data_IF_127277249420
#
_entry.id   IF_127277249420
#
_cell.length_a   1.000
_cell.length_b   1.000
_cell.length_c   1.000
_cell.angle_alpha   90.00
_cell.angle_beta   90.00
_cell.angle_gamma   90.00
#
_symmetry.space_group_name_H-M   'P 1'
#
loop_
_entity.id
_entity.type
_entity.pdbx_description
1 polymer ?
#
# COMPACT_ATOMS: atom_id res chain seq x y z
N UNK A 1 23.64 -4.80 12.14
CA UNK A 1 24.10 -3.98 11.46
C UNK A 1 24.89 -2.97 11.88
N UNK A 2 25.89 -2.53 10.98
CA UNK A 2 26.63 -1.40 11.44
C UNK A 2 26.16 -0.06 10.70
N UNK A 3 25.68 -0.19 9.63
CA UNK A 3 24.96 0.69 8.64
C UNK A 3 24.01 2.00 9.29
N UNK A 4 24.45 2.64 8.67
CA UNK A 4 24.53 4.40 8.91
C UNK A 4 23.44 4.80 7.93
N UNK A 5 22.66 5.73 8.36
CA UNK A 5 21.21 6.12 7.33
C UNK A 5 21.38 7.46 8.15
N UNK A 6 20.97 8.78 7.22
CA UNK A 6 20.40 9.63 7.71
C UNK A 6 19.15 10.11 7.10
N UNK A 7 17.95 10.10 7.29
CA UNK A 7 16.17 10.25 7.12
C UNK A 7 16.04 11.77 6.44
N UNK A 8 15.41 11.43 5.89
CA UNK A 8 14.77 12.68 4.62
C UNK A 8 13.50 13.12 4.80
N UNK A 9 12.52 13.78 4.27
CA UNK A 9 11.89 13.90 4.16
C UNK A 9 11.33 13.72 2.97
N UNK A 10 9.81 14.09 2.39
CA UNK A 10 9.51 13.60 0.99
C UNK A 10 9.67 15.37 0.73
N UNK A 11 10.47 16.28 1.03
CA UNK A 11 10.95 17.47 0.86
C UNK A 11 12.12 17.20 0.46
N UNK A 12 12.95 16.45 1.00
CA UNK A 12 14.33 16.50 1.19
C UNK A 12 14.95 17.31 1.91
N UNK A 13 13.78 17.29 3.44
CA UNK A 13 14.77 18.41 4.61
C UNK A 13 14.87 16.91 5.52
N UNK A 14 16.43 16.91 5.96
CA UNK A 14 17.18 16.16 6.95
C UNK A 14 16.01 15.90 8.08
N UNK A 15 15.35 15.10 8.50
CA UNK A 15 15.02 14.53 9.87
C UNK A 15 15.14 13.95 10.84
N UNK A 16 16.24 13.02 10.64
CA UNK A 16 17.32 12.51 11.27
C UNK A 16 18.42 12.52 11.10
N UNK A 17 20.12 12.19 11.66
CA UNK A 17 21.14 11.90 10.91
C UNK A 17 21.46 10.98 12.24
N UNK A 18 22.94 10.34 11.30
CA UNK A 18 23.17 8.92 12.34
C UNK A 18 22.44 7.87 12.85
N UNK A 19 21.63 7.74 11.88
CA UNK A 19 20.79 6.76 12.45
C UNK A 19 20.91 5.29 11.94
N UNK A 20 20.63 4.24 12.82
CA UNK A 20 21.32 3.20 13.05
C UNK A 20 20.16 2.28 12.28
N UNK A 21 20.71 1.56 10.87
CA UNK A 21 19.46 1.00 10.12
C UNK A 21 18.91 -0.15 10.23
N UNK A 22 19.26 -0.05 12.06
CA UNK A 22 18.23 -1.45 12.60
C UNK A 22 16.85 -0.60 13.09
N UNK A 23 17.38 0.68 13.63
CA UNK A 23 15.95 1.43 14.12
C UNK A 23 14.79 1.83 13.05
N UNK A 24 15.13 1.41 11.71
CA UNK A 24 13.74 1.46 11.17
C UNK A 24 13.24 0.14 10.77
N UNK A 25 14.09 -1.10 11.49
CA UNK A 25 13.44 -2.15 11.10
C UNK A 25 11.91 -2.43 11.36
N UNK A 26 11.23 -2.91 10.50
CA UNK A 26 10.04 -3.05 11.46
C UNK A 26 9.68 -4.00 12.45
N UNK A 27 11.04 -4.47 12.97
CA UNK A 27 10.81 -5.54 14.12
C UNK A 27 11.13 -4.66 15.27
N UNK A 28 11.31 -3.51 15.24
CA UNK A 28 12.08 -2.58 16.38
C UNK A 28 11.74 -1.12 16.16
N UNK A 29 10.96 -0.60 15.25
CA UNK A 29 10.05 0.60 14.89
C UNK A 29 8.72 0.53 15.52
N UNK A 30 8.54 1.70 16.54
CA UNK A 30 6.99 2.18 16.85
C UNK A 30 5.83 2.33 15.86
N UNK A 31 6.42 3.03 15.38
CA UNK A 31 5.61 3.41 14.09
C UNK A 31 5.56 2.36 12.90
N UNK A 32 6.05 1.78 12.70
CA UNK A 32 5.57 0.86 11.75
C UNK A 32 4.97 -0.75 12.31
N UNK A 33 5.22 -1.05 13.67
CA UNK A 33 4.34 -2.05 14.93
C UNK A 33 2.87 -1.01 14.76
N UNK A 34 2.78 0.14 15.06
CA UNK A 34 1.55 0.44 15.42
C UNK A 34 0.92 1.02 13.74
N UNK A 35 1.73 0.83 12.80
CA UNK A 35 0.66 1.18 11.44
C UNK A 35 0.59 -0.18 11.02
N UNK A 36 0.92 -1.30 11.12
CA UNK A 36 0.41 -2.86 10.84
C UNK A 36 -1.04 -3.47 12.09
N UNK A 37 -0.43 -3.06 13.35
CA UNK A 37 -1.84 -2.72 14.02
C UNK A 37 -3.33 -1.91 13.49
N UNK A 38 -2.58 -1.09 13.31
CA UNK A 38 -4.24 -0.20 12.52
C UNK A 38 -4.50 -0.67 11.40
N UNK A 39 -3.70 -1.35 10.03
CA UNK A 39 -4.07 -1.98 9.21
C UNK A 39 -4.93 -3.03 9.49
N UNK A 40 -4.62 -4.10 10.36
CA UNK A 40 -5.19 -5.38 10.84
C UNK A 40 -7.10 -4.94 11.26
N UNK A 41 -6.52 -3.85 12.51
CA UNK A 41 -7.94 -3.74 13.33
C UNK A 41 -9.00 -2.64 12.79
N UNK A 42 -8.64 -1.77 11.86
CA UNK A 42 -9.00 -0.31 10.96
C UNK A 42 -10.21 -1.13 9.56
N UNK A 43 -11.38 -0.40 10.15
CA UNK A 43 -12.83 -1.13 9.33
C UNK A 43 -13.44 0.47 8.72
N UNK A 44 -13.92 0.73 7.14
CA UNK A 44 -14.57 1.43 7.19
C UNK A 44 -16.23 1.20 6.73
N UNK A 45 -16.83 1.59 7.69
CA UNK A 45 -17.90 1.39 7.24
C UNK A 45 -19.03 2.29 6.45
N UNK A 46 -20.05 2.08 5.76
CA UNK A 46 -20.19 2.68 4.37
C UNK A 46 -21.69 2.49 4.96
N UNK A 47 -22.00 3.87 5.97
CA UNK A 47 -23.25 4.35 6.16
C UNK A 47 -24.27 4.80 5.35
N UNK A 48 -24.27 5.57 4.42
CA UNK A 48 -24.83 5.97 2.94
C UNK A 48 -25.42 4.84 2.23
N UNK A 49 -24.27 4.05 1.90
CA UNK A 49 -24.26 2.77 1.31
C UNK A 49 -25.59 1.63 1.61
N UNK A 50 -25.64 1.87 2.63
CA UNK A 50 -25.96 0.80 3.71
C UNK A 50 -27.70 1.22 3.71
N UNK A 51 -28.16 2.66 3.51
CA UNK A 51 -28.85 3.51 3.80
C UNK A 51 -29.73 3.39 2.29
N UNK A 52 -28.82 3.44 1.51
CA UNK A 52 -29.27 3.43 -0.18
C UNK A 52 -29.59 1.59 -0.51
N UNK A 53 -28.57 0.77 -0.21
CA UNK A 53 -29.28 -0.27 -0.05
C UNK A 53 -30.52 -0.98 0.31
N UNK A 54 -30.60 -0.66 1.62
CA UNK A 54 -32.22 -1.19 2.55
C UNK A 54 -33.07 -0.12 1.55
N UNK A 55 -33.06 1.17 1.12
CA UNK A 55 -34.05 1.47 0.65
C UNK A 55 -34.03 1.50 -0.86
N UNK A 56 -33.68 0.36 -1.65
CA UNK A 56 -33.65 0.48 -2.71
C UNK A 56 -33.70 -0.82 -3.22
N UNK A 57 -33.62 -2.05 -1.82
CA UNK A 57 -33.39 -3.87 -1.77
C UNK A 57 -32.41 -4.10 -2.73
N UNK A 58 -31.09 -2.75 -3.06
CA UNK A 58 -30.23 -3.14 -3.55
C UNK A 58 -28.71 -3.91 -3.27
N UNK A 59 -29.29 -5.35 -2.52
CA UNK A 59 -28.19 -5.36 -1.58
C UNK A 59 -27.57 -7.11 -2.53
N UNK A 60 -26.21 -7.36 -2.16
CA UNK A 60 -25.77 -8.59 -2.16
C UNK A 60 -25.04 -8.18 -3.80
N UNK A 61 -24.16 -6.98 -3.91
CA UNK A 61 -23.83 -7.03 -4.69
C UNK A 61 -23.94 -6.21 -6.45
N UNK A 62 -23.24 -6.00 -7.44
CA UNK A 62 -23.81 -5.19 -8.57
C UNK A 62 -24.84 -6.24 -9.41
N UNK A 63 -26.14 -5.54 -9.94
CA UNK A 63 -26.70 -5.93 -10.69
C UNK A 63 -28.25 -6.71 -10.14
N UNK A 64 -28.12 -6.72 -8.40
CA UNK A 64 -29.05 -7.57 -7.51
C UNK A 64 -29.97 -6.35 -6.93
N UNK A 65 -31.00 -7.17 -7.01
CA UNK A 65 -32.58 -6.42 -6.29
C UNK A 65 -33.07 -6.91 -5.87
N UNK A 66 -33.31 -7.24 -4.60
CA UNK A 66 -34.83 -8.37 -4.06
C UNK A 66 -35.77 -6.89 -4.00
N UNK A 67 -36.81 -7.17 -4.61
CA UNK A 67 -38.14 -6.14 -4.81
C UNK A 67 -39.21 -6.60 -3.25
N UNK A 68 -39.87 -5.98 -3.25
CA UNK A 68 -40.86 -5.72 -1.79
C UNK A 68 -39.95 -6.48 -0.62
N UNK A 69 -38.28 -6.06 -0.61
CA UNK A 69 -37.80 -6.10 0.71
C UNK A 69 -37.09 -4.99 0.63
N UNK A 70 -37.71 -3.92 0.62
CA UNK A 70 -37.15 -2.41 0.81
C UNK A 70 -37.43 -1.97 2.24
N UNK A 71 -36.29 -1.58 2.85
CA UNK A 71 -36.54 -0.88 4.35
C UNK A 71 -36.17 0.99 4.10
N UNK A 72 -37.38 1.85 4.63
CA UNK A 72 -36.74 3.22 4.75
C UNK A 72 -36.19 3.79 5.96
N UNK A 73 -34.69 3.66 5.84
CA UNK A 73 -34.06 3.58 7.64
C UNK A 73 -33.37 4.91 7.56
N UNK A 74 -33.62 6.18 7.86
CA UNK A 74 -32.75 7.35 7.85
C UNK A 74 -31.21 7.33 8.70
N UNK A 75 -30.51 5.92 8.41
CA UNK A 75 -29.40 5.91 8.64
C UNK A 75 -28.38 6.25 8.98
N UNK A 76 -28.00 7.83 7.74
CA UNK A 76 -27.02 8.47 8.28
C UNK A 76 -27.14 9.96 8.87
N UNK A 77 -28.80 10.15 9.10
CA UNK A 77 -29.16 10.96 10.03
C UNK A 77 -28.85 10.49 11.66
N UNK A 78 -28.97 9.04 11.96
CA UNK A 78 -28.71 8.50 12.71
C UNK A 78 -26.86 7.96 13.33
N UNK A 79 -26.26 8.71 12.67
CA UNK A 79 -24.67 8.17 12.58
C UNK A 79 -24.32 8.29 13.82
N UNK A 80 -24.31 9.72 14.27
CA UNK A 80 -23.66 9.59 15.81
C UNK A 80 -24.08 8.38 16.59
N UNK A 81 -25.52 8.35 16.97
CA UNK A 81 -26.17 7.32 17.51
C UNK A 81 -25.62 5.65 17.25
N UNK A 82 -25.63 5.44 16.24
CA UNK A 82 -25.03 4.19 15.44
C UNK A 82 -23.46 4.09 15.78
N UNK A 83 -22.45 5.14 16.01
CA UNK A 83 -21.13 5.25 16.41
C UNK A 83 -21.17 4.72 17.67
N UNK A 84 -22.10 5.23 18.74
CA UNK A 84 -21.81 5.37 19.96
C UNK A 84 -22.48 3.97 20.26
N UNK A 85 -23.16 3.27 19.75
CA UNK A 85 -23.89 1.61 20.30
C UNK A 85 -22.51 0.70 19.43
N UNK A 86 -22.46 1.04 18.32
CA UNK A 86 -21.08 0.28 17.67
C UNK A 86 -19.71 -0.09 18.09
N UNK A 87 -19.14 1.45 18.96
CA UNK A 87 -18.53 1.44 19.77
C UNK A 87 -18.37 0.32 21.25
N UNK A 88 -19.57 1.20 21.59
CA UNK A 88 -20.49 -0.09 22.66
C UNK A 88 -20.70 -1.90 22.55
N UNK A 89 -20.56 -2.10 21.63
CA UNK A 89 -20.33 -3.48 20.94
C UNK A 89 -19.19 -3.81 21.28
N UNK A 90 -18.28 -2.86 20.52
CA UNK A 90 -16.52 -3.18 19.96
C UNK A 90 -15.86 -3.61 21.53
N UNK A 91 -16.00 -2.25 22.05
CA UNK A 91 -15.10 -2.57 23.43
C UNK A 91 -14.99 -3.47 24.32
N UNK A 92 -13.91 -3.90 24.62
CA UNK A 92 -13.92 -4.89 25.81
C UNK A 92 -14.02 -4.53 26.90
N UNK A 93 -13.03 -3.49 27.51
CA UNK A 93 -12.75 -2.62 28.75
C UNK A 93 -12.98 -1.03 28.63
N UNK A 94 -13.79 -0.57 29.58
CA UNK A 94 -13.72 0.73 29.38
C UNK A 94 -12.22 1.61 29.37
N UNK A 95 -12.37 2.47 28.52
CA UNK A 95 -10.93 2.81 27.97
C UNK A 95 -9.73 2.60 27.11
N UNK A 96 -10.41 1.15 26.81
CA UNK A 96 -9.45 -0.06 25.90
C UNK A 96 -9.44 1.17 24.37
N UNK A 97 -8.37 0.44 24.02
CA UNK A 97 -8.09 1.48 22.08
C UNK A 97 -9.22 1.19 20.96
N UNK A 98 -10.51 0.68 21.64
CA UNK A 98 -11.81 1.36 20.40
C UNK A 98 -12.12 2.07 20.23
N UNK A 99 -11.83 2.77 18.74
CA UNK A 99 -12.23 4.06 18.06
C UNK A 99 -13.32 4.21 16.93
N UNK A 100 -14.29 4.80 17.18
CA UNK A 100 -15.36 4.75 16.41
C UNK A 100 -15.49 6.49 15.65
N UNK A 101 -15.09 7.16 15.00
CA UNK A 101 -15.40 8.12 14.62
C UNK A 101 -16.26 8.08 13.07
N UNK A 102 -17.52 9.01 13.39
CA UNK A 102 -17.96 9.85 12.72
C UNK A 102 -17.64 10.84 10.70
N UNK A 103 -17.61 10.11 9.64
CA UNK A 103 -17.25 10.69 8.84
C UNK A 103 -18.02 11.03 7.73
N UNK A 104 -17.42 12.01 6.55
CA UNK A 104 -18.06 11.99 5.20
C UNK A 104 -19.79 13.11 6.09
N UNK A 105 -19.88 13.90 7.06
CA UNK A 105 -20.84 14.45 7.55
C UNK A 105 -22.15 12.86 7.91
N UNK A 106 -21.50 12.04 8.49
CA UNK A 106 -22.14 11.24 8.56
C UNK A 106 -22.64 9.99 8.23
N UNK A 107 -21.41 10.34 6.82
CA UNK A 107 -21.85 9.14 5.49
C UNK A 107 -21.17 8.08 5.64
N UNK A 108 -19.79 7.60 6.28
CA UNK A 108 -19.34 6.55 6.74
C UNK A 108 -18.70 6.46 8.08
N UNK A 109 -18.57 5.85 9.06
CA UNK A 109 -17.74 5.11 9.61
C UNK A 109 -15.98 4.96 9.90
N UNK A 110 -15.41 5.30 10.11
CA UNK A 110 -14.02 5.13 10.79
C UNK A 110 -14.16 4.07 12.29
N UNK A 111 -13.75 2.62 11.66
CA UNK A 111 -13.83 1.94 13.13
C UNK A 111 -12.91 0.83 13.10
N UNK A 112 -11.87 1.31 14.61
CA UNK A 112 -11.55 0.26 14.75
C UNK A 112 -11.18 -0.23 16.00
N UNK A 113 -11.54 -1.94 15.37
CA UNK A 113 -11.93 -2.73 16.71
C UNK A 113 -10.59 -2.48 18.35
N UNK A 114 -10.60 -3.16 18.97
CA UNK A 114 -9.53 -3.07 20.13
C UNK A 114 -8.63 -4.18 19.76
N UNK A 115 -7.11 -3.48 20.17
CA UNK A 115 -6.37 -4.64 20.25
C UNK A 115 -6.32 -6.17 20.39
N UNK A 116 -7.29 -5.95 22.04
CA UNK A 116 -7.40 -7.35 22.93
C UNK A 116 -8.26 -8.21 21.74
N UNK A 117 -8.98 -7.81 20.71
CA UNK A 117 -9.66 -8.72 19.63
C UNK A 117 -8.80 -9.30 18.76
N UNK A 118 -7.83 -8.74 18.57
CA UNK A 118 -6.42 -8.61 17.64
C UNK A 118 -5.32 -9.81 17.98
N UNK A 119 -5.46 -9.63 19.48
CA UNK A 119 -4.20 -10.35 20.41
C UNK A 119 -4.82 -12.20 20.23
N UNK A 120 -6.29 -12.48 20.31
CA UNK A 120 -6.42 -13.48 20.46
C UNK A 120 -7.32 -14.20 19.56
N UNK A 121 -7.17 -13.43 18.02
CA UNK A 121 -7.86 -14.06 16.73
C UNK A 121 -6.49 -14.60 16.44
N UNK A 122 -7.05 -15.62 15.13
CA UNK A 122 -5.66 -16.44 14.46
C UNK A 122 -5.50 -15.55 13.53
N UNK A 123 -6.13 -14.08 12.53
CA UNK A 123 -5.86 -13.75 12.18
C UNK A 123 -6.59 -12.33 11.94
N UNK A 124 -6.08 -11.42 10.49
CA UNK A 124 -7.12 -10.10 10.71
C UNK A 124 -8.35 -9.57 10.36
N UNK A 125 -9.21 -10.57 9.62
CA UNK A 125 -10.44 -10.44 9.36
C UNK A 125 -11.69 -10.22 10.30
N UNK A 126 -11.06 -10.50 11.68
CA UNK A 126 -11.70 -10.19 13.17
C UNK A 126 -11.98 -8.83 12.92
N UNK A 127 -11.09 -7.84 12.18
CA UNK A 127 -11.47 -6.73 12.25
C UNK A 127 -12.77 -6.47 11.77
N UNK A 128 -13.00 -7.07 10.17
CA UNK A 128 -13.99 -6.92 9.05
C UNK A 128 -15.22 -7.44 10.21
N UNK A 129 -15.26 -8.76 10.96
CA UNK A 129 -16.46 -9.78 11.13
C UNK A 129 -16.66 -9.02 12.32
N UNK A 130 -16.13 -8.49 12.99
CA UNK A 130 -16.69 -8.00 14.55
C UNK A 130 -17.29 -6.63 14.29
N UNK A 131 -17.02 -5.53 13.10
CA UNK A 131 -17.11 -3.96 12.55
C UNK A 131 -18.58 -4.44 12.02
N UNK A 132 -18.60 -5.21 10.93
CA UNK A 132 -19.83 -5.61 10.68
C UNK A 132 -21.30 -6.54 11.58
N UNK A 133 -20.47 -7.18 12.47
CA UNK A 133 -21.25 -7.84 13.11
C UNK A 133 -22.03 -6.39 14.26
N UNK A 134 -20.88 -5.42 15.00
CA UNK A 134 -21.60 -4.71 15.94
C UNK A 134 -22.27 -3.71 15.21
N UNK A 135 -22.04 -2.99 13.50
CA UNK A 135 -23.22 -2.15 12.90
C UNK A 135 -24.70 -2.96 12.60
N UNK A 136 -24.51 -4.21 12.27
CA UNK A 136 -25.50 -5.01 12.54
C UNK A 136 -26.44 -4.74 13.36
N UNK A 137 -26.08 -5.27 13.99
CA UNK A 137 -26.86 -5.49 15.40
C UNK A 137 -27.17 -3.77 16.26
N UNK A 138 -25.89 -2.49 15.77
CA UNK A 138 -26.91 -1.69 16.15
C UNK A 138 -27.61 -1.35 15.25
N UNK A 139 -27.82 -1.32 14.11
CA UNK A 139 -29.19 -0.84 12.68
C UNK A 139 -29.83 -1.23 13.51
N UNK A 140 -29.94 -2.98 13.61
CA UNK A 140 -31.45 -3.76 14.23
C UNK A 140 -32.21 -3.06 15.56
N UNK A 141 -31.32 -2.77 16.78
CA UNK A 141 -31.20 -2.20 17.88
C UNK A 141 -32.27 -0.66 17.46
N UNK A 142 -31.26 0.34 16.96
CA UNK A 142 -31.90 1.67 16.49
C UNK A 142 -32.63 1.89 15.55
N UNK A 143 -33.55 0.62 14.81
CA UNK A 143 -34.46 0.87 14.06
C UNK A 143 -35.49 0.11 14.48
N UNK A 144 -35.29 -1.03 15.64
CA UNK A 144 -36.24 -2.20 16.17
C UNK A 144 -36.59 -2.83 14.77
N UNK A 145 -35.85 -3.50 13.95
CA UNK A 145 -36.04 -4.20 13.06
C UNK A 145 -36.89 -5.29 13.23
N UNK A 146 -37.67 -5.87 12.89
CA UNK A 146 -38.13 -6.99 13.44
C UNK A 146 -37.67 -8.59 12.83
N UNK A 147 -37.98 -9.61 13.16
CA UNK A 147 -37.07 -10.72 12.41
C UNK A 147 -36.92 -11.05 11.08
N UNK A 148 -38.02 -10.73 10.68
CA UNK A 148 -38.20 -10.68 8.82
C UNK A 148 -37.62 -9.81 8.63
N UNK A 149 -36.94 -8.18 8.98
CA UNK A 149 -36.15 -7.42 8.10
C UNK A 149 -34.87 -7.03 8.01
N UNK A 150 -34.52 -7.56 9.44
CA UNK A 150 -33.34 -7.75 10.04
C UNK A 150 -31.96 -8.70 8.66
N UNK A 151 -32.51 -9.91 8.28
CA UNK A 151 -31.98 -10.50 7.15
C UNK A 151 -31.15 -9.46 5.67
N UNK A 152 -32.15 -8.21 5.40
CA UNK A 152 -31.97 -6.95 4.47
C UNK A 152 -30.85 -6.19 5.38
N UNK A 153 -30.75 -5.57 6.97
CA UNK A 153 -29.73 -5.18 7.24
C UNK A 153 -28.57 -6.10 7.35
N UNK A 154 -28.75 -7.05 7.48
CA UNK A 154 -27.40 -8.66 7.09
C UNK A 154 -26.92 -8.45 6.23
N UNK A 155 -27.52 -8.68 4.66
CA UNK A 155 -27.51 -8.31 3.52
C UNK A 155 -27.09 -6.89 3.14
N UNK A 156 -27.41 -5.64 3.86
CA UNK A 156 -26.80 -4.80 3.31
C UNK A 156 -25.43 -4.13 3.85
N UNK A 157 -25.09 -4.79 5.05
CA UNK A 157 -24.12 -4.77 5.69
C UNK A 157 -22.85 -5.82 5.32
N UNK A 158 -23.18 -7.16 4.80
CA UNK A 158 -22.21 -8.02 4.82
C UNK A 158 -22.21 -8.87 3.36
N UNK A 159 -23.14 -8.07 2.43
CA UNK A 159 -23.32 -8.66 1.31
C UNK A 159 -23.82 -9.67 1.05
N UNK A 160 -23.29 -10.70 0.18
CA UNK A 160 -23.11 -11.98 0.58
C UNK A 160 -23.14 -12.93 1.06
N UNK A 161 -22.25 -12.83 1.88
CA UNK A 161 -21.81 -13.75 2.69
C UNK A 161 -22.50 -14.86 3.78
N UNK A 162 -22.86 -15.41 3.42
CA UNK A 162 -21.57 -16.39 3.56
C UNK A 162 -21.82 -17.15 2.28
N UNK A 163 -22.39 -17.16 1.09
CA UNK A 163 -22.74 -17.64 -0.37
C UNK A 163 -21.63 -17.04 -1.15
N UNK A 164 -20.97 -16.54 -0.76
CA UNK A 164 -19.82 -15.62 -1.45
C UNK A 164 -18.75 -16.07 0.01
N UNK A 165 -18.07 -16.51 -0.44
CA UNK A 165 -16.61 -16.40 0.31
C UNK A 165 -16.19 -15.15 1.10
N UNK A 166 -16.06 -14.09 0.26
CA UNK A 166 -15.55 -12.36 0.55
C UNK A 166 -17.52 -12.01 0.97
N UNK A 167 -17.18 -10.99 1.08
CA UNK A 167 -18.46 -9.71 1.76
C UNK A 167 -18.86 -9.09 0.20
N UNK A 168 -18.62 -10.31 -0.91
CA UNK A 168 -19.06 -9.08 -1.60
C UNK A 168 -20.28 -8.54 -1.84
N UNK A 169 -20.79 -7.45 -2.41
CA UNK A 169 -21.35 -5.86 -2.32
C UNK A 169 -21.57 -6.06 -0.86
N UNK A 170 -21.25 -6.23 0.28
CA UNK A 170 -21.14 -5.58 1.30
C UNK A 170 -20.91 -4.08 1.22
N UNK A 171 -21.12 -3.48 2.14
CA UNK A 171 -20.72 -1.96 2.77
C UNK A 171 -19.78 -1.79 3.84
N UNK A 172 -18.96 -3.10 3.88
CA UNK A 172 -17.79 -3.36 5.13
C UNK A 172 -16.28 -3.03 4.23
N UNK A 173 -15.73 -2.67 4.51
CA UNK A 173 -14.34 -2.38 3.66
C UNK A 173 -12.86 -2.27 4.45
N UNK A 174 -12.04 -2.85 4.08
CA UNK A 174 -10.93 -3.15 5.20
C UNK A 174 -9.63 -2.57 3.64
N UNK A 175 -8.75 -1.94 4.33
CA UNK A 175 -7.46 -1.94 3.58
C UNK A 175 -7.00 -3.48 2.88
N UNK A 176 -7.08 -4.52 3.85
CA UNK A 176 -6.70 -5.70 3.58
C UNK A 176 -7.74 -7.05 3.08
N UNK A 177 -7.39 -7.49 2.47
CA UNK A 177 -8.46 -8.40 1.45
C UNK A 177 -8.54 -9.96 2.11
N UNK A 178 -9.55 -10.46 2.35
CA UNK A 178 -9.52 -11.51 3.01
C UNK A 178 -8.33 -12.44 2.89
N UNK A 179 -8.19 -13.42 3.52
CA UNK A 179 -6.87 -14.52 3.16
C UNK A 179 -6.60 -15.48 2.43
N UNK A 180 -8.25 -15.77 1.89
CA UNK A 180 -8.69 -17.08 0.89
C UNK A 180 -8.29 -16.14 -0.46
N UNK A 181 -7.75 -14.33 -0.64
CA UNK A 181 -7.25 -14.14 -1.82
C UNK A 181 -5.99 -13.93 -2.15
N UNK A 182 -5.19 -14.50 -0.76
CA UNK A 182 -3.60 -14.34 -0.79
C UNK A 182 -3.30 -15.74 -1.88
N UNK A 183 -2.31 -15.09 -2.48
CA UNK A 183 -1.78 -16.23 -3.68
C UNK A 183 -0.92 -16.71 -3.40
N UNK A 184 -0.14 -16.72 -2.06
CA UNK A 184 0.75 -17.31 -1.04
C UNK A 184 0.70 -17.23 0.44
N UNK A 185 1.63 -17.98 1.17
CA UNK A 185 1.62 -17.50 2.30
C UNK A 185 2.18 -16.50 2.84
N UNK A 186 1.86 -15.67 3.94
CA UNK A 186 2.29 -14.37 3.97
C UNK A 186 1.79 -13.10 3.61
N UNK A 187 1.43 -13.58 2.27
CA UNK A 187 0.90 -11.87 1.00
C UNK A 187 -0.31 -11.19 2.08
N UNK A 188 -0.52 -11.40 2.88
CA UNK A 188 -1.99 -10.31 3.03
C UNK A 188 -1.42 -9.02 3.26
N UNK A 189 -0.28 -8.23 3.57
CA UNK A 189 0.37 -7.10 3.62
C UNK A 189 0.67 -6.82 2.51
N UNK A 190 0.94 -7.45 1.21
CA UNK A 190 1.12 -7.03 -0.03
C UNK A 190 -0.59 -7.13 -0.86
N UNK A 191 -1.19 -7.17 -0.34
CA UNK A 191 -2.42 -6.82 -0.90
C UNK A 191 -3.67 -6.07 -0.90
N UNK A 192 -2.84 -4.88 -1.13
CA UNK A 192 -3.33 -3.26 -0.92
C UNK A 192 -2.86 -2.80 -1.91
N UNK A 193 -4.03 -2.64 -2.90
CA UNK A 193 -3.78 -2.18 -4.51
C UNK A 193 -3.08 -0.73 -4.40
N UNK A 194 -2.55 -0.39 -5.53
CA UNK A 194 -1.88 1.13 -5.78
C UNK A 194 -3.13 2.32 -5.71
N UNK A 195 -3.74 2.01 -5.81
CA UNK A 195 -4.81 3.53 -5.66
C UNK A 195 -5.42 3.34 -4.33
N UNK A 196 -5.36 2.42 -3.58
CA UNK A 196 -5.70 2.64 -2.26
C UNK A 196 -4.46 3.55 -1.37
N UNK A 197 -3.15 3.21 -2.17
CA UNK A 197 -2.33 3.59 -1.53
C UNK A 197 -2.16 5.13 -1.74
N UNK A 198 -2.28 5.42 -2.94
CA UNK A 198 -2.55 6.71 -3.66
C UNK A 198 -3.53 7.64 -2.94
N UNK A 199 -4.55 7.08 -2.70
CA UNK A 199 -5.50 8.13 -2.07
C UNK A 199 -5.23 8.10 -0.47
N UNK A 200 -4.92 7.07 -0.01
CA UNK A 200 -4.60 7.21 1.40
C UNK A 200 -3.56 8.11 1.79
N UNK A 201 -2.38 8.30 0.79
CA UNK A 201 -1.46 9.36 0.90
C UNK A 201 -1.72 10.55 0.47
N UNK A 202 -2.81 10.98 0.03
CA UNK A 202 -3.53 12.14 -0.68
C UNK A 202 -2.35 12.58 -1.67
N UNK A 203 -2.46 11.41 -2.48
CA UNK A 203 -1.93 11.50 -3.98
C UNK A 203 -0.09 12.02 -4.05
N UNK A 204 0.42 11.78 -2.77
CA UNK A 204 1.98 12.18 -2.26
C UNK A 204 2.44 11.35 -2.64
N UNK A 205 3.65 11.41 -3.83
CA UNK A 205 4.53 10.23 -4.52
C UNK A 205 5.22 9.74 -3.67
N UNK A 206 6.11 10.35 -2.67
CA UNK A 206 6.99 10.19 -1.87
C UNK A 206 6.55 9.01 -0.76
N UNK A 207 5.35 9.89 0.15
CA UNK A 207 4.76 9.12 1.12
C UNK A 207 4.32 7.83 0.48
N UNK A 208 3.03 7.99 -0.94
CA UNK A 208 2.85 6.84 -1.44
C UNK A 208 3.62 5.54 -2.00
N UNK A 209 4.72 5.93 -2.28
CA UNK A 209 5.99 5.05 -2.45
C UNK A 209 6.33 3.86 -1.02
N UNK A 210 6.67 5.10 0.15
CA UNK A 210 7.03 4.92 1.36
C UNK A 210 5.99 3.78 2.28
N UNK A 211 4.46 4.43 1.84
CA UNK A 211 3.59 3.69 2.68
C UNK A 211 3.65 2.16 2.36
N UNK A 212 4.08 2.18 0.81
CA UNK A 212 3.47 0.91 -0.27
C UNK A 212 5.33 -0.06 -0.30
N UNK A 213 6.34 0.49 0.32
CA UNK A 213 7.27 0.00 0.83
C UNK A 213 7.57 -0.49 2.27
N UNK A 214 7.01 0.14 3.26
CA UNK A 214 6.80 -0.53 4.50
C UNK A 214 5.72 -1.92 4.24
N UNK A 215 4.63 -1.81 4.19
CA UNK A 215 4.04 -2.92 4.26
C UNK A 215 4.29 -4.01 2.65
N UNK A 216 5.25 -3.76 1.76
CA UNK A 216 5.70 -4.78 0.80
C UNK A 216 6.90 -5.62 1.88
N UNK A 217 7.85 -4.77 2.35
CA UNK A 217 9.04 -5.27 3.16
C UNK A 217 8.62 -5.76 4.60
N UNK A 218 7.34 -5.28 5.35
CA UNK A 218 7.09 -6.08 6.20
C UNK A 218 6.36 -7.35 5.32
N UNK A 219 5.19 -7.01 4.79
CA UNK A 219 5.05 -8.94 3.85
C UNK A 219 6.00 -9.73 3.88
N UNK A 220 7.77 -8.94 3.28
CA UNK A 220 8.73 -9.62 2.91
C UNK A 220 8.97 -10.48 4.24
N UNK A 221 9.16 -10.34 5.36
CA UNK A 221 9.40 -10.27 6.90
C UNK A 221 8.60 -11.25 7.31
N UNK A 222 7.55 -11.10 7.04
CA UNK A 222 6.34 -12.47 7.34
C UNK A 222 6.17 -13.88 6.77
N UNK A 223 6.50 -13.59 4.97
CA UNK A 223 6.92 -14.69 4.18
C UNK A 223 8.31 -15.35 4.38
N UNK A 224 8.97 -14.99 5.32
CA UNK A 224 10.30 -15.53 5.98
C UNK A 224 11.94 -14.87 4.56
N UNK A 225 11.46 -14.05 3.83
CA UNK A 225 12.18 -13.55 2.65
C UNK A 225 13.37 -12.76 3.19
N UNK A 226 13.44 -11.48 4.67
CA UNK A 226 13.62 -10.94 5.14
C UNK A 226 14.81 -12.00 6.42
N UNK A 227 14.82 -13.00 6.51
CA UNK A 227 15.79 -13.80 6.90
C UNK A 227 17.28 -13.85 6.81
N UNK A 228 18.07 -14.20 8.06
CA UNK A 228 19.63 -14.09 7.93
C UNK A 228 20.19 -12.98 6.85
N UNK A 229 21.00 -13.88 5.70
CA UNK A 229 21.56 -12.73 4.88
C UNK A 229 20.62 -11.87 3.81
N UNK A 230 19.57 -12.29 4.13
CA UNK A 230 18.87 -11.29 3.11
C UNK A 230 17.84 -10.34 4.18
N UNK A 231 18.22 -9.97 5.07
CA UNK A 231 17.42 -9.25 6.23
C UNK A 231 18.06 -8.12 5.83
N UNK A 232 19.26 -8.02 6.02
CA UNK A 232 20.14 -6.45 5.44
C UNK A 232 20.00 -6.39 3.96
N UNK A 233 19.42 -7.13 3.22
CA UNK A 233 18.90 -6.62 1.71
C UNK A 233 17.94 -6.44 1.83
N UNK A 234 16.68 -6.23 2.54
CA UNK A 234 15.35 -6.20 2.41
C UNK A 234 15.46 -4.70 3.09
N UNK A 235 16.37 -4.25 4.71
CA UNK A 235 16.24 -3.51 5.18
C UNK A 235 16.83 -1.94 4.62
N UNK A 236 18.14 -2.51 3.96
CA UNK A 236 18.50 -1.51 2.72
C UNK A 236 17.69 -1.15 1.60
N UNK A 237 16.96 -1.83 1.38
CA UNK A 237 15.49 -1.72 0.61
C UNK A 237 14.83 -0.88 0.80
N UNK A 238 14.20 -0.88 2.20
CA UNK A 238 13.45 0.23 2.22
C UNK A 238 14.08 1.27 3.01
N UNK A 239 14.65 1.33 3.37
CA UNK A 239 15.84 2.53 3.55
C UNK A 239 15.85 3.70 2.52
N UNK A 240 16.29 2.77 1.47
CA UNK A 240 17.16 4.06 0.18
C UNK A 240 15.61 3.89 -0.93
N UNK A 241 14.91 2.88 -1.25
CA UNK A 241 13.86 3.03 -1.82
C UNK A 241 12.87 3.53 -1.22
N UNK A 242 12.22 2.75 0.09
CA UNK A 242 10.90 3.47 0.63
C UNK A 242 11.08 4.73 1.16
N UNK A 243 12.23 4.84 2.11
CA UNK A 243 12.27 5.94 3.06
C UNK A 243 13.27 7.52 2.93
N UNK A 244 13.65 6.96 1.78
CA UNK A 244 14.79 8.25 1.18
C UNK A 244 15.44 8.17 1.88
N UNK A 245 16.58 6.98 2.27
CA UNK A 245 17.56 7.23 2.83
C UNK A 245 19.03 7.97 2.38
N UNK A 246 19.49 8.76 3.13
CA UNK A 246 20.58 9.91 2.96
C UNK A 246 19.92 10.88 1.42
N UNK A 247 18.78 11.36 1.39
CA UNK A 247 18.16 11.47 0.27
C UNK A 247 18.31 11.12 -1.00
N UNK A 248 18.43 9.58 -1.04
CA UNK A 248 18.97 9.69 -2.21
C UNK A 248 18.10 9.75 -3.44
N UNK A 249 16.88 8.96 -3.20
CA UNK A 249 15.77 9.50 -4.45
C UNK A 249 15.20 10.74 -4.63
N UNK A 250 15.38 12.00 -3.90
CA UNK A 250 14.95 13.04 -3.72
C UNK A 250 15.84 13.54 -4.71
N UNK A 251 17.17 13.75 -4.32
CA UNK A 251 18.47 13.69 -4.81
C UNK A 251 18.05 13.71 -6.31
N UNK A 252 17.93 11.94 -6.69
CA UNK A 252 18.43 11.87 -7.93
C UNK A 252 16.99 12.42 -8.87
N UNK A 253 15.98 12.54 -8.28
CA UNK A 253 14.83 12.95 -9.04
C UNK A 253 14.78 14.44 -9.03
N UNK A 254 15.39 15.18 -8.23
CA UNK A 254 15.97 16.93 -8.25
C UNK A 254 17.02 17.22 -9.38
N UNK A 255 17.52 16.30 -9.42
CA UNK A 255 19.06 15.87 -11.01
C UNK A 255 18.51 15.80 -12.18
N UNK A 256 17.22 14.99 -12.44
CA UNK A 256 16.68 14.61 -13.22
C UNK A 256 15.82 15.25 -13.52
N UNK A 257 14.89 16.14 -12.96
CA UNK A 257 13.62 16.38 -13.33
C UNK A 257 13.64 17.33 -14.05
N UNK A 258 13.63 18.01 -14.77
CA UNK A 258 13.68 19.44 -15.56
C UNK A 258 13.97 18.60 -17.15
N UNK A 259 15.05 17.73 -17.76
CA UNK A 259 15.57 17.57 -18.82
C UNK A 259 15.91 16.19 -18.53
N UNK A 260 15.73 15.55 -17.51
CA UNK A 260 16.49 14.37 -17.41
C UNK A 260 15.34 12.97 -18.09
N UNK A 261 15.97 11.83 -18.49
CA UNK A 261 15.57 10.73 -18.60
C UNK A 261 15.67 9.46 -17.80
N UNK A 262 14.71 7.90 -18.01
CA UNK A 262 15.59 6.72 -17.27
C UNK A 262 16.75 6.56 -17.56
N UNK A 263 17.57 6.78 -19.09
CA UNK A 263 19.12 6.83 -19.23
C UNK A 263 19.88 7.65 -18.07
N UNK A 264 19.51 9.29 -17.76
CA UNK A 264 20.13 9.95 -17.17
C UNK A 264 20.11 9.52 -15.76
N UNK A 265 19.04 9.03 -15.19
CA UNK A 265 18.98 8.74 -13.57
C UNK A 265 19.80 7.41 -13.68
N UNK A 266 20.11 6.59 -14.65
CA UNK A 266 21.10 5.24 -14.38
C UNK A 266 22.72 6.09 -14.31
N UNK A 267 22.83 6.97 -15.25
CA UNK A 267 23.96 7.54 -14.69
C UNK A 267 24.32 8.47 -13.16
N UNK A 268 23.25 8.93 -13.35
CA UNK A 268 23.54 9.68 -11.89
C UNK A 268 23.45 8.47 -10.61
N UNK A 269 22.80 7.40 -11.01
CA UNK A 269 22.97 6.37 -9.49
C UNK A 269 24.43 5.71 -9.90
N UNK A 270 24.90 5.50 -11.23
CA UNK A 270 26.14 4.81 -11.23
C UNK A 270 27.39 5.34 -10.47
N UNK A 271 27.06 7.20 -11.04
CA UNK A 271 28.11 8.27 -10.36
C UNK A 271 27.89 7.78 -9.07
N UNK A 272 27.16 8.23 -8.02
CA UNK A 272 26.59 8.18 -6.56
C UNK A 272 27.19 6.69 -6.43
N UNK A 273 26.95 5.73 -7.26
CA UNK A 273 27.46 4.14 -6.12
C UNK A 273 29.34 4.31 -6.37
N UNK A 274 29.56 4.61 -7.56
CA UNK A 274 31.22 5.05 -7.40
C UNK A 274 31.40 6.12 -6.32
N UNK A 275 30.75 6.92 -6.35
CA UNK A 275 31.61 7.98 -5.57
C UNK A 275 31.55 7.67 -3.92
N UNK A 276 30.08 6.90 -3.54
CA UNK A 276 29.98 6.17 -2.53
C UNK A 276 30.47 4.69 -2.33
N UNK A 277 31.59 4.52 -2.96
CA UNK A 277 32.33 3.29 -3.18
C UNK A 277 31.68 1.86 -2.64
N UNK A 278 30.04 1.94 -3.13
CA UNK A 278 29.34 1.09 -2.63
C UNK A 278 29.83 -0.05 -4.25
N UNK A 279 30.18 0.45 -5.66
CA UNK A 279 30.99 -0.31 -6.22
C UNK A 279 32.07 0.43 -7.23
N UNK A 280 32.98 -0.79 -7.49
CA UNK A 280 33.95 -0.12 -8.44
C UNK A 280 34.41 -0.37 -9.87
N UNK A 281 35.10 0.11 -10.14
CA UNK A 281 36.09 -0.43 -12.01
C UNK A 281 36.50 -1.93 -11.34
N UNK A 282 35.81 -2.45 -12.59
CA UNK A 282 36.28 -4.25 -13.08
C UNK A 282 36.87 -3.83 -14.02
N UNK A 283 37.23 -5.68 -14.66
CA UNK A 283 37.42 -5.77 -15.59
C UNK A 283 37.47 -4.40 -16.98
N UNK A 284 38.03 -4.37 -18.19
CA UNK A 284 38.10 -3.57 -19.08
C UNK A 284 38.22 -4.28 -20.56
N UNK A 285 36.99 -4.80 -21.57
CA UNK A 285 36.83 -5.32 -22.40
C UNK A 285 37.63 -4.67 -24.00
N UNK A 286 37.49 -5.23 -24.48
CA UNK A 286 38.20 -4.47 -25.94
C UNK A 286 37.70 -3.22 -26.05
N UNK A 287 36.36 -3.16 -26.44
CA UNK A 287 35.74 -2.00 -26.66
C UNK A 287 35.93 -1.03 -25.67
N UNK A 288 36.85 -1.07 -24.71
CA UNK A 288 36.71 0.34 -23.65
C UNK A 288 35.35 0.29 -22.76
N UNK A 289 34.63 -0.81 -22.80
CA UNK A 289 33.56 -0.94 -21.81
C UNK A 289 34.26 -1.86 -20.24
N UNK A 290 34.07 -1.00 -19.56
CA UNK A 290 34.24 -1.67 -18.07
C UNK A 290 33.12 -1.83 -17.44
N UNK A 291 33.34 -3.47 -16.99
CA UNK A 291 32.70 -4.08 -16.03
C UNK A 291 32.99 -4.12 -14.28
N UNK A 292 31.69 -3.31 -13.96
CA UNK A 292 32.18 -3.05 -12.75
C UNK A 292 31.79 -4.09 -11.50
N UNK A 293 31.74 -4.06 -10.41
CA UNK A 293 32.06 -4.90 -9.20
C UNK A 293 31.40 -4.46 -8.14
N UNK A 294 30.35 -4.71 -7.88
CA UNK A 294 30.15 -4.27 -6.61
C UNK A 294 30.75 -4.92 -4.74
N UNK A 295 30.89 -3.68 -4.32
CA UNK A 295 31.74 -4.13 -3.09
C UNK A 295 30.75 -4.03 -1.85
N UNK A 296 29.69 -3.98 -2.06
CA UNK A 296 28.33 -4.14 -1.06
C UNK A 296 27.28 -4.91 -1.77
N UNK A 297 27.28 -5.98 -2.12
CA UNK A 297 26.30 -6.43 -2.87
C UNK A 297 24.13 -5.42 -2.59
N UNK A 298 24.25 -6.00 -1.21
CA UNK A 298 23.03 -5.39 -0.57
C UNK A 298 22.55 -4.00 -0.62
N UNK A 299 23.88 -3.33 -0.60
CA UNK A 299 23.72 -1.63 -0.84
C UNK A 299 23.81 -1.40 -2.42
N UNK A 300 24.12 -1.79 -3.29
CA UNK A 300 24.01 -1.82 -4.50
C UNK A 300 22.85 -1.94 -5.15
N UNK A 301 22.01 -3.44 -4.37
CA UNK A 301 20.71 -3.31 -4.47
C UNK A 301 19.85 -2.43 -4.16
N UNK A 302 19.95 -1.62 -3.12
CA UNK A 302 18.83 -0.61 -2.65
C UNK A 302 19.65 0.80 -3.35
N UNK A 303 20.92 0.95 -4.48
CA UNK A 303 20.93 1.76 -5.15
C UNK A 303 19.86 2.24 -6.22
N UNK A 304 20.34 0.60 -6.83
CA UNK A 304 19.58 0.38 -7.96
C UNK A 304 17.87 0.16 -7.90
N UNK A 305 17.40 -0.03 -6.40
CA UNK A 305 16.32 0.26 -5.70
C UNK A 305 15.30 1.78 -5.81
N UNK A 306 16.34 2.64 -5.02
CA UNK A 306 16.36 4.36 -5.19
C UNK A 306 15.97 4.56 -6.60
N UNK A 307 16.95 4.51 -7.46
CA UNK A 307 16.88 4.92 -8.54
C UNK A 307 16.07 4.50 -9.38
N UNK A 308 15.50 3.14 -9.79
CA UNK A 308 14.03 2.08 -9.79
C UNK A 308 12.85 3.53 -9.49
N UNK A 309 12.89 3.48 -8.48
CA UNK A 309 11.39 5.26 -8.17
C UNK A 309 12.19 6.29 -8.72
N UNK A 310 13.12 6.82 -8.57
CA UNK A 310 13.49 7.95 -9.03
C UNK A 310 13.15 7.87 -10.78
N UNK A 311 13.74 7.16 -11.63
CA UNK A 311 13.53 7.19 -12.58
C UNK A 311 12.02 7.16 -13.04
N UNK A 312 10.93 6.26 -12.04
CA UNK A 312 9.46 6.07 -12.19
C UNK A 312 9.03 7.72 -12.11
N UNK A 313 9.14 8.54 -11.02
CA UNK A 313 8.90 9.61 -10.75
C UNK A 313 9.21 10.79 -11.84
N UNK A 314 10.65 10.82 -12.33
CA UNK A 314 10.93 11.57 -13.27
C UNK A 314 10.12 11.06 -14.83
N UNK A 315 10.43 9.94 -15.29
CA UNK A 315 9.40 9.55 -16.27
C UNK A 315 7.92 9.33 -15.98
N UNK A 316 7.54 8.91 -15.20
CA UNK A 316 5.85 9.17 -15.17
C UNK A 316 5.41 10.26 -14.74
N UNK A 317 6.32 11.38 -14.23
CA UNK A 317 5.69 13.04 -13.76
C UNK A 317 6.30 13.47 -14.87
N UNK A 318 7.03 13.63 -15.91
CA UNK A 318 6.95 13.83 -17.43
C UNK A 318 5.53 13.83 -18.22
N UNK A 319 5.15 12.65 -18.32
CA UNK A 319 4.26 12.38 -19.08
C UNK A 319 3.13 12.54 -17.98
N UNK A 320 3.14 12.63 -16.71
CA UNK A 320 2.26 13.05 -15.92
C UNK A 320 0.49 11.39 -16.44
N UNK A 321 1.08 11.02 -16.41
CA UNK A 321 0.72 9.40 -16.72
C UNK A 321 1.10 8.10 -15.95
N UNK A 322 0.66 7.34 -15.19
CA UNK A 322 0.52 6.23 -14.36
C UNK A 322 0.99 5.07 -15.69
N UNK A 323 0.23 4.99 -16.80
CA UNK A 323 0.46 3.82 -17.68
C UNK A 323 1.99 3.23 -17.85
N UNK A 324 2.84 4.11 -18.11
CA UNK A 324 4.50 4.24 -18.75
C UNK A 324 5.35 3.63 -17.39
N UNK A 325 4.45 3.45 -16.22
CA UNK A 325 5.36 2.61 -15.01
C UNK A 325 5.56 1.19 -15.35
N UNK A 326 5.85 0.60 -15.76
CA UNK A 326 5.85 -1.03 -16.14
C UNK A 326 6.74 -1.01 -17.07
N UNK A 327 7.01 0.38 -18.59
CA UNK A 327 7.89 0.20 -18.88
C UNK A 327 8.98 0.46 -18.26
N UNK A 328 8.84 1.95 -17.76
CA UNK A 328 10.03 2.26 -16.60
C UNK A 328 10.79 1.62 -15.81
N UNK A 329 10.23 0.91 -15.02
CA UNK A 329 10.41 -0.56 -14.49
C UNK A 329 11.47 -1.36 -15.36
N UNK A 330 11.25 -1.53 -16.17
CA UNK A 330 11.76 -2.72 -17.27
C UNK A 330 13.05 -2.01 -18.04
N UNK A 331 12.95 -1.37 -18.27
CA UNK A 331 14.12 -0.27 -18.86
C UNK A 331 15.06 0.40 -18.34
N UNK A 332 14.72 1.28 -17.19
CA UNK A 332 15.63 1.39 -16.10
C UNK A 332 16.62 -0.47 -15.84
N UNK A 333 16.41 -0.92 -15.44
CA UNK A 333 16.64 -2.39 -14.98
C UNK A 333 17.63 -3.07 -16.37
N UNK A 334 17.18 -2.57 -17.37
CA UNK A 334 17.41 -2.97 -18.57
C UNK A 334 18.82 -2.14 -18.91
N UNK A 335 18.93 -0.93 -19.17
CA UNK A 335 19.85 -0.06 -19.47
C UNK A 335 21.13 0.05 -17.84
N UNK A 336 20.40 -0.75 -16.78
CA UNK A 336 21.29 -0.45 -15.61
C UNK A 336 22.66 -1.55 -15.98
N UNK A 337 21.99 -2.52 -16.32
CA UNK A 337 22.38 -4.07 -16.70
C UNK A 337 23.38 -3.89 -17.62
N UNK A 338 22.96 -3.11 -18.59
CA UNK A 338 24.39 -2.93 -19.73
C UNK A 338 24.82 -1.62 -19.49
N UNK A 339 24.89 -0.72 -19.01
CA UNK A 339 25.64 0.46 -18.42
C UNK A 339 26.93 -0.42 -17.58
N UNK A 340 26.52 -1.09 -16.70
CA UNK A 340 26.96 -1.97 -15.94
C UNK A 340 28.01 -2.99 -15.54
N UNK A 341 27.30 -3.81 -16.45
CA UNK A 341 27.63 -5.05 -16.73
C UNK A 341 27.05 -5.84 -14.63
N UNK A 342 26.57 -5.34 -14.54
CA UNK A 342 26.51 -5.53 -12.56
C UNK A 342 24.78 -6.01 -12.57
N UNK A 343 24.11 -7.02 -11.57
CA UNK A 343 22.59 -7.44 -11.68
C UNK A 343 21.66 -6.06 -11.36
N UNK A 344 20.83 -5.81 -11.99
CA UNK A 344 19.47 -4.86 -11.97
C UNK A 344 18.83 -5.04 -10.35
N UNK A 345 17.96 -4.29 -10.23
CA UNK A 345 17.45 -4.17 -9.13
C UNK A 345 16.60 -5.60 -9.33
N UNK A 346 16.74 -5.85 -8.06
CA UNK A 346 15.94 -7.54 -7.48
C UNK A 346 16.72 -8.85 -7.89
N UNK A 347 17.96 -8.43 -8.58
CA UNK A 347 18.56 -9.47 -9.49
C UNK A 347 18.03 -9.81 -10.37
N UNK A 348 17.50 -8.71 -11.23
CA UNK A 348 16.32 -9.27 -12.62
C UNK A 348 15.05 -9.05 -12.10
N UNK A 349 14.36 -9.66 -10.78
CA UNK A 349 13.21 -9.85 -10.71
C UNK A 349 11.98 -8.51 -10.40
N UNK A 350 13.08 -7.20 -10.51
CA UNK A 350 12.15 -5.99 -11.24
C UNK A 350 12.30 -5.88 -12.44
N UNK A 351 13.03 -6.63 -13.35
CA UNK A 351 12.82 -5.90 -14.64
C UNK A 351 12.00 -7.42 -15.15
N UNK A 352 12.12 -8.52 -14.43
CA UNK A 352 11.25 -9.73 -15.05
C UNK A 352 9.18 -9.55 -14.46
N UNK A 353 9.01 -8.96 -13.17
CA UNK A 353 7.89 -8.50 -13.20
C UNK A 353 7.50 -7.31 -13.94
N UNK A 354 8.09 -6.36 -14.40
CA UNK A 354 7.76 -4.99 -15.45
C UNK A 354 7.67 -5.45 -16.84
N UNK A 355 8.35 -7.00 -17.24
CA UNK A 355 7.85 -7.02 -18.54
C UNK A 355 6.41 -7.98 -18.63
N UNK A 356 5.58 -9.02 -17.47
CA UNK A 356 4.53 -9.20 -17.34
C UNK A 356 3.72 -8.30 -17.29
N UNK A 357 3.92 -7.14 -16.21
CA UNK A 357 3.17 -6.04 -15.94
C UNK A 357 2.99 -5.35 -17.19
N UNK A 358 3.86 -4.94 -17.90
CA UNK A 358 4.14 -3.91 -19.39
C UNK A 358 2.41 -5.36 -20.02
N UNK A 359 3.03 -5.99 -20.42
CA UNK A 359 2.24 -7.24 -20.97
C UNK A 359 0.52 -6.92 -20.87
N UNK A 360 0.46 -7.39 -19.30
CA UNK A 360 -1.17 -7.20 -18.65
C UNK A 360 -1.74 -5.99 -18.35
N UNK A 361 -0.86 -4.73 -18.78
CA UNK A 361 -1.05 -3.55 -18.58
C UNK A 361 -1.86 -2.74 -20.08
N UNK A 362 -1.62 -3.83 -21.52
CA UNK A 362 -1.59 -3.32 -22.64
C UNK A 362 -2.15 -4.76 -23.51
N UNK A 363 -2.86 -5.36 -23.15
CA UNK A 363 -3.33 -6.68 -23.91
C UNK A 363 -4.90 -7.13 -23.36
N UNK A 364 -5.24 -7.93 -23.66
CA UNK A 364 -6.71 -8.83 -23.79
C UNK A 364 -6.63 -9.47 -23.13
N UNK A 365 -6.03 -10.11 -22.41
CA UNK A 365 -5.61 -11.71 -21.44
C UNK A 365 -5.87 -11.40 -20.04
N UNK A 366 -6.16 -9.82 -19.75
CA UNK A 366 -6.12 -9.48 -18.32
C UNK A 366 -5.32 -8.49 -17.32
N UNK A 367 -5.53 -8.53 -16.27
CA UNK A 367 -5.00 -7.23 -15.20
C UNK A 367 -5.70 -6.19 -15.69
N UNK A 368 -4.75 -4.77 -16.37
CA UNK A 368 -5.94 -3.26 -16.40
C UNK A 368 -5.19 -2.64 -16.47
N UNK A 369 -5.43 -1.04 -15.62
CA UNK A 369 -4.48 0.25 -15.45
C UNK A 369 -3.63 -0.24 -14.13
N UNK A 370 -2.62 0.33 -14.00
CA UNK A 370 -1.13 0.59 -13.01
C UNK A 370 -2.06 0.18 -11.63
N UNK A 371 -2.99 0.58 -11.30
CA UNK A 371 -4.09 1.14 -10.10
C UNK A 371 -4.80 0.05 -9.22
N UNK A 372 -4.80 -0.47 -10.67
CA UNK A 372 -5.34 -1.91 -9.55
C UNK A 372 -4.20 -3.13 -9.10
N UNK A 373 -3.27 -3.27 -9.76
CA UNK A 373 -2.07 -3.88 -9.33
C UNK A 373 -1.46 -4.09 -7.37
N UNK A 374 -0.95 -4.80 -7.30
CA UNK A 374 -0.82 -4.90 -5.36
C UNK A 374 0.43 -6.29 -5.44
N UNK A 375 1.13 -6.25 -4.69
CA UNK A 375 2.05 -7.18 -4.33
C UNK A 375 1.63 -8.75 -4.03
N UNK A 376 0.40 -8.57 -3.96
CA UNK A 376 -0.37 -10.10 -4.12
C UNK A 376 -0.48 -10.60 -5.35
N UNK A 377 -0.84 -9.57 -6.05
CA UNK A 377 -1.43 -10.28 -7.79
C UNK A 377 -0.42 -10.67 -8.51
N UNK A 378 -0.68 -11.61 -9.12
CA UNK A 378 0.04 -12.85 -9.56
C UNK A 378 1.29 -12.42 -11.03
N UNK A 379 0.42 -11.08 -11.70
CA UNK A 379 1.70 -10.31 -12.50
C UNK A 379 2.46 -9.84 -11.72
N UNK A 380 2.18 -9.18 -11.06
CA UNK A 380 3.28 -8.34 -9.93
C UNK A 380 3.34 -8.89 -8.34
N UNK A 381 3.74 -9.62 -8.02
CA UNK A 381 3.76 -10.42 -7.29
C UNK A 381 5.87 -11.13 -6.49
N UNK A 382 6.25 -11.29 -8.31
CA UNK A 382 7.80 -11.72 -8.62
C UNK A 382 8.89 -10.78 -7.80
N UNK A 383 8.68 -9.60 -7.61
CA UNK A 383 9.67 -8.62 -7.26
C UNK A 383 9.31 -8.88 -5.36
N UNK A 384 10.27 -8.68 -4.97
CA UNK A 384 10.24 -9.22 -2.90
C UNK A 384 10.29 -7.75 -2.92
N UNK A 385 9.34 -6.92 -3.42
CA UNK A 385 8.95 -5.46 -2.21
C UNK A 385 9.77 -4.32 -3.53
N UNK A 386 10.62 -4.21 -4.51
CA UNK A 386 10.84 -3.03 -5.06
C UNK A 386 9.88 -2.98 -5.88
N UNK A 387 9.11 -3.27 -6.89
CA UNK A 387 8.58 -2.66 -7.58
C UNK A 387 7.20 -2.23 -7.45
N UNK A 388 6.46 -2.86 -6.44
CA UNK A 388 4.74 -1.66 -6.12
C UNK A 388 5.17 -0.53 -5.49
N UNK A 389 6.36 -0.26 -4.76
CA UNK A 389 6.36 1.28 -4.56
C UNK A 389 6.20 2.27 -5.85
N UNK A 390 7.29 2.04 -6.68
CA UNK A 390 7.39 2.41 -7.55
C UNK A 390 5.98 2.82 -8.60
N UNK A 391 4.72 1.63 -8.61
CA UNK A 391 3.68 2.22 -8.87
C UNK A 391 2.82 2.71 -8.20
N UNK A 392 2.88 2.44 -7.20
CA UNK A 392 1.95 3.87 -6.04
C UNK A 392 2.77 4.87 -6.63
N UNK A 393 3.90 5.46 -6.75
CA UNK A 393 4.96 6.59 -6.91
C UNK A 393 4.02 7.15 -8.45
N UNK A 394 3.85 6.49 -9.54
CA UNK A 394 3.11 6.50 -10.64
C UNK A 394 2.00 7.13 -10.68
N UNK A 395 0.82 6.30 -9.96
CA UNK A 395 -0.53 6.61 -9.80
C UNK A 395 -0.52 7.53 -8.80
N UNK A 396 -0.03 7.93 -8.07
CA UNK A 396 0.24 9.36 -7.16
C UNK A 396 0.55 10.54 -8.54
N UNK A 397 1.17 10.40 -8.66
CA UNK A 397 1.50 11.28 -10.18
C UNK A 397 0.58 11.83 -11.13
N UNK A 398 -0.59 10.34 -11.60
CA UNK A 398 -1.10 10.73 -12.54
C UNK A 398 -2.47 11.58 -12.83
N UNK A 399 -2.47 12.09 -13.42
CA UNK A 399 -3.59 13.35 -14.05
C UNK A 399 -4.64 12.98 -14.62
N UNK A 400 -5.05 11.85 -14.05
CA UNK A 400 -6.37 11.05 -14.70
C UNK A 400 -6.68 10.67 -16.05
N UNK A 401 -5.55 10.09 -16.18
CA UNK A 401 -5.49 9.49 -17.46
C UNK A 401 -6.04 8.09 -17.13
N UNK A 402 -6.41 7.42 -16.52
CA UNK A 402 -6.96 5.95 -16.00
C UNK A 402 -8.32 6.15 -16.23
N UNK A 403 -8.75 5.23 -16.67
CA UNK A 403 -10.12 4.76 -16.66
C UNK A 403 -10.70 4.33 -14.72
N UNK A 404 -9.74 3.17 -14.60
CA UNK A 404 -9.75 2.49 -13.32
C UNK A 404 -8.85 3.66 -12.17
N UNK A 405 -9.32 4.83 -11.75
CA UNK A 405 -8.70 5.69 -11.24
C UNK A 405 -8.84 5.64 -9.71
N UNK A 406 -7.90 6.19 -8.54
CA UNK A 406 -7.60 6.07 -7.63
C UNK A 406 -9.32 6.24 -6.92
N UNK A 407 -10.02 7.78 -7.43
CA UNK A 407 -11.15 8.07 -6.82
C UNK A 407 -12.48 7.08 -7.15
N UNK A 408 -12.42 6.07 -8.12
CA UNK A 408 -13.27 5.22 -8.84
C UNK A 408 -13.10 3.81 -7.81
N UNK A 409 -12.14 3.27 -7.50
CA UNK A 409 -11.49 1.82 -7.24
C UNK A 409 -11.66 2.20 -5.42
N UNK A 410 -10.42 3.30 -4.91
CA UNK A 410 -10.39 3.24 -3.75
C UNK A 410 -11.16 4.47 -2.92
N UNK A 411 -12.52 4.93 -3.06
CA UNK A 411 -12.90 6.68 -2.54
C UNK A 411 -13.16 6.23 -0.98
N UNK A 412 -14.10 4.87 -0.53
CA UNK A 412 -14.32 4.55 0.52
C UNK A 412 -12.97 4.65 1.53
N UNK A 413 -11.93 4.20 0.84
CA UNK A 413 -10.51 3.50 1.63
C UNK A 413 -10.04 4.47 2.50
N UNK A 414 -9.92 5.43 1.29
CA UNK A 414 -8.89 6.60 0.93
C UNK A 414 -9.26 7.58 2.43
N UNK A 415 -10.75 7.92 2.22
CA UNK A 415 -11.23 8.61 3.46
C UNK A 415 -11.11 8.46 4.29
N UNK A 416 -11.11 7.28 4.96
CA UNK A 416 -10.63 6.66 6.00
C UNK A 416 -9.43 6.65 6.66
N UNK A 417 -8.44 5.58 5.71
CA UNK A 417 -6.94 5.25 6.09
C UNK A 417 -6.68 6.76 5.73
N UNK A 418 -6.83 7.45 4.82
CA UNK A 418 -6.20 8.95 4.89
C UNK A 418 -6.36 10.09 6.06
N UNK A 419 -6.85 9.47 6.95
CA UNK A 419 -7.33 10.25 8.66
C UNK A 419 -6.00 9.52 9.43
N UNK A 420 -5.63 8.60 9.44
CA UNK A 420 -4.78 8.43 9.66
C UNK A 420 -3.10 8.58 9.74
N UNK A 421 -2.73 9.47 10.77
CA UNK A 421 -1.42 10.30 10.06
C UNK A 421 0.15 9.06 9.64
N UNK A 422 0.01 7.88 10.33
CA UNK A 422 0.84 6.63 9.81
C UNK A 422 0.84 6.63 8.48
N UNK A 423 -0.24 6.59 8.31
CA UNK A 423 -0.73 6.09 6.87
C UNK A 423 -0.32 6.99 5.96
N UNK A 424 -1.21 8.30 5.97
CA UNK A 424 -0.85 9.77 5.21
C UNK A 424 0.67 9.92 5.05
N UNK A 425 1.11 9.90 6.09
CA UNK A 425 2.47 10.57 6.57
C UNK A 425 3.75 9.50 6.75
N UNK A 426 3.46 8.64 6.61
CA UNK A 426 4.45 7.22 7.01
C UNK A 426 5.91 7.61 7.01
N UNK A 427 6.72 8.51 6.24
CA UNK A 427 8.35 8.57 6.33
C UNK A 427 8.47 9.53 7.81
N UNK A 428 7.76 10.74 7.71
CA UNK A 428 7.30 11.64 8.77
C UNK A 428 7.57 10.72 10.14
N UNK A 429 6.58 9.54 10.70
CA UNK A 429 6.33 8.55 11.28
C UNK A 429 6.88 7.80 11.67
N UNK A 430 7.36 7.38 10.55
CA UNK A 430 9.05 6.34 11.69
C UNK A 430 10.32 7.45 11.44
N UNK A 431 10.66 8.42 11.04
CA UNK A 431 11.78 9.35 11.56
C UNK A 431 11.53 9.49 12.81
N UNK A 432 10.11 10.00 13.35
CA UNK A 432 9.78 10.62 14.73
C UNK A 432 9.92 9.54 15.58
N UNK A 433 9.95 8.45 15.02
CA UNK A 433 9.98 6.48 15.93
C UNK A 433 11.32 5.83 16.12
N UNK A 434 12.13 6.98 15.66
CA UNK A 434 13.87 6.42 15.69
C UNK A 434 14.41 8.23 16.64
#
# INVERSE_FOLDING_TARGET
MSDKIDLYSDRGVLLKSDVDLSAVSPLKNAAMKKLINLTKRTVAVNLAGIENALKTGKVGGQGRQIKGRELKYDVVANADALAANVKKLLQVEEGDDTNVQVLGGGKQLLVQIPQARVDVAAEFVVGMTAAAAATTEALIGQFKAGMFDAPMIHAAVWGQYPQTVPMSGGNIASVLNIPQNDEGLGFALRNIMANHIALITKKNAMNAAALSSILEQIGNFEMGNAMGIFERYQMLGLAYQGLNANNMVYDLVKANGKNGTIGTVVHSVVERAIEDKVIKAGEKLPSGFVMYEANDVPKWNAYCAAGTLAATMVNCGALRGAQAVSSTLLYFNDVMEKETALPGCDWGKVMGTAVGFSFFSHSIYGGGGPGVFNGNHVVTRHSRGFAIPCVCAAVALDAGTQMFTPEMTSGLVGAIYGEIKEFREPIVSVAEAV
#
